data_IF_689714458625
#
_entry.id   IF_689714458625
#
_cell.length_a   1.000
_cell.length_b   1.000
_cell.length_c   1.000
_cell.angle_alpha   90.00
_cell.angle_beta   90.00
_cell.angle_gamma   90.00
#
_symmetry.space_group_name_H-M   'P 1'
#
loop_
_entity.id
_entity.type
_entity.pdbx_description
1 polymer ?
#
# COMPACT_ATOMS: atom_id res chain seq x y z
N UNK A 1 -22.14 -20.28 -1.96
CA UNK A 1 -21.46 -20.15 -1.10
C UNK A 1 -19.97 -20.89 -2.33
N UNK A 2 -20.05 -21.74 -3.28
CA UNK A 2 -19.22 -22.30 -4.04
C UNK A 2 -18.45 -21.27 -5.09
N UNK A 3 -19.40 -20.16 -5.02
CA UNK A 3 -18.44 -19.44 -5.69
C UNK A 3 -17.74 -18.30 -5.09
N UNK A 4 -17.30 -18.30 -3.97
CA UNK A 4 -16.62 -17.32 -3.22
C UNK A 4 -14.83 -18.43 -3.06
N UNK A 5 -15.39 -19.88 -2.69
CA UNK A 5 -14.13 -20.46 -2.44
C UNK A 5 -13.10 -20.87 -3.74
N UNK A 6 -13.88 -20.38 -4.81
CA UNK A 6 -13.41 -20.69 -6.30
C UNK A 6 -12.61 -19.34 -6.80
N UNK A 7 -12.71 -18.33 -5.74
CA UNK A 7 -12.67 -16.82 -6.06
C UNK A 7 -10.74 -16.71 -5.13
N UNK A 8 -11.30 -17.44 -3.71
CA UNK A 8 -10.12 -17.70 -2.83
C UNK A 8 -9.22 -18.09 -3.34
N UNK A 9 -9.17 -19.82 -4.36
CA UNK A 9 -8.17 -20.19 -4.64
C UNK A 9 -7.68 -20.05 -5.82
N UNK A 10 -8.09 -18.74 -6.87
CA UNK A 10 -7.60 -18.00 -7.59
C UNK A 10 -6.64 -16.72 -7.11
N UNK A 11 -6.11 -16.79 -5.62
CA UNK A 11 -5.55 -15.99 -5.12
C UNK A 11 -4.59 -16.33 -3.65
N UNK A 12 -4.68 -17.71 -3.63
CA UNK A 12 -4.08 -18.21 -2.96
C UNK A 12 -2.41 -18.09 -2.76
N UNK A 13 -1.95 -17.78 -3.73
CA UNK A 13 -0.57 -17.32 -4.14
C UNK A 13 0.18 -15.98 -3.70
N UNK A 14 -1.09 -15.15 -3.15
CA UNK A 14 -0.74 -13.97 -2.83
C UNK A 14 -1.12 -13.23 -1.75
N UNK A 15 -0.74 -12.30 -1.10
CA UNK A 15 -0.78 -11.65 0.35
C UNK A 15 -0.70 -10.64 0.11
N UNK A 16 -1.37 -9.97 1.08
CA UNK A 16 -1.77 -8.51 1.22
C UNK A 16 -1.10 -7.74 2.53
N UNK A 17 -0.95 -6.32 3.02
CA UNK A 17 -0.85 -5.91 3.83
C UNK A 17 -1.20 -4.34 3.85
N UNK A 18 -1.09 -3.36 4.54
CA UNK A 18 -1.30 -2.37 4.71
C UNK A 18 -0.32 -1.46 5.70
N UNK A 19 -0.18 0.09 5.58
CA UNK A 19 0.27 0.78 7.04
C UNK A 19 0.26 1.98 6.30
N UNK A 20 0.02 2.95 7.62
CA UNK A 20 -0.05 4.50 7.97
C UNK A 20 1.61 4.99 7.83
N UNK A 21 1.85 6.38 6.92
CA UNK A 21 3.29 6.02 7.47
C UNK A 21 2.85 8.10 7.15
N UNK A 22 4.05 8.68 7.48
CA UNK A 22 3.93 10.14 6.80
C UNK A 22 4.30 10.42 5.05
N UNK A 23 3.45 11.06 4.82
CA UNK A 23 3.62 10.95 3.36
C UNK A 23 5.04 11.44 2.79
N UNK A 24 5.50 12.41 3.54
CA UNK A 24 6.92 12.61 3.22
C UNK A 24 8.23 12.11 2.87
N UNK A 25 7.46 10.61 3.27
CA UNK A 25 8.35 9.43 2.98
C UNK A 25 7.84 8.39 1.80
N UNK A 26 7.06 8.90 1.50
CA UNK A 26 6.10 7.45 0.35
C UNK A 26 6.71 7.73 -0.86
N UNK A 27 7.84 8.51 -1.64
CA UNK A 27 9.04 7.96 -2.56
C UNK A 27 9.54 7.00 -2.53
N UNK A 28 10.71 7.38 -1.24
CA UNK A 28 11.39 6.64 -0.35
C UNK A 28 10.86 5.30 -0.23
N UNK A 29 9.24 4.54 0.36
CA UNK A 29 8.57 3.27 0.72
C UNK A 29 8.39 3.26 -0.38
N UNK A 30 7.89 3.52 -1.75
CA UNK A 30 7.79 2.85 -3.01
C UNK A 30 8.46 2.72 -3.72
N UNK A 31 9.87 3.55 -4.03
CA UNK A 31 10.61 2.83 -4.09
C UNK A 31 11.67 1.37 -3.50
N UNK A 32 11.81 1.46 -2.48
CA UNK A 32 12.38 -0.10 -1.85
C UNK A 32 11.33 -1.02 -2.09
N UNK A 33 9.90 -0.70 -2.25
CA UNK A 33 9.05 -1.79 -2.33
C UNK A 33 9.43 -2.31 -3.71
N UNK A 34 9.33 -1.31 -4.44
CA UNK A 34 9.59 -1.07 -6.09
C UNK A 34 10.61 -2.35 -6.11
N UNK A 35 11.76 -1.86 -5.70
CA UNK A 35 12.92 -3.18 -5.77
C UNK A 35 12.48 -4.31 -5.57
N UNK A 36 11.79 -4.73 -4.33
CA UNK A 36 11.20 -5.93 -3.76
C UNK A 36 10.55 -6.85 -4.72
N UNK A 37 9.92 -5.75 -5.34
CA UNK A 37 8.66 -6.77 -6.56
C UNK A 37 8.65 -6.83 -7.45
N UNK A 38 10.21 -5.85 -7.98
CA UNK A 38 10.09 -5.64 -9.67
C UNK A 38 9.44 -4.69 -10.18
N UNK A 39 8.53 -3.91 -9.91
CA UNK A 39 7.80 -3.05 -9.86
C UNK A 39 8.25 -1.64 -10.08
N UNK A 40 8.21 -1.13 -11.47
CA UNK A 40 8.98 0.61 -11.70
C UNK A 40 7.96 1.38 -11.38
N UNK A 41 8.76 2.27 -10.40
CA UNK A 41 8.25 3.46 -9.91
C UNK A 41 7.86 4.40 -10.43
N UNK A 42 7.09 5.29 -10.68
CA UNK A 42 6.92 6.54 -11.54
C UNK A 42 6.92 7.78 -10.14
N UNK A 43 8.12 8.67 -9.25
CA UNK A 43 8.12 9.39 -8.65
C UNK A 43 7.39 10.97 -9.23
N UNK A 44 7.86 11.25 -10.04
CA UNK A 44 7.04 12.32 -10.76
C UNK A 44 5.51 12.00 -10.85
N UNK A 45 4.77 10.81 -10.66
CA UNK A 45 3.28 10.58 -9.95
C UNK A 45 3.42 10.81 -8.76
N UNK A 46 4.48 10.25 -8.14
CA UNK A 46 3.61 10.23 -6.56
C UNK A 46 4.03 12.20 -6.07
N UNK A 47 5.02 12.32 -6.68
CA UNK A 47 5.29 14.10 -6.31
C UNK A 47 3.87 15.26 -6.54
N UNK A 48 3.52 14.88 -7.92
CA UNK A 48 2.22 15.54 -8.35
C UNK A 48 1.02 15.01 -7.83
N UNK A 49 1.10 13.66 -7.35
CA UNK A 49 -0.30 13.31 -6.39
C UNK A 49 -0.09 14.06 -5.24
N UNK A 50 0.86 13.79 -4.26
CA UNK A 50 1.56 14.55 -3.63
C UNK A 50 1.36 16.14 -3.40
N UNK A 51 1.90 16.81 -4.13
CA UNK A 51 1.83 18.44 -4.05
C UNK A 51 0.22 18.97 -4.76
N UNK A 52 -0.59 17.95 -5.12
CA UNK A 52 -1.95 18.91 -5.56
C UNK A 52 -2.48 19.76 -4.01
N UNK A 53 -2.99 20.39 -3.79
CA UNK A 53 -3.61 21.54 -3.02
C UNK A 53 -4.96 21.13 -2.78
N UNK A 54 -5.62 20.55 -4.23
CA UNK A 54 -7.12 21.02 -4.29
C UNK A 54 -7.87 19.39 -4.58
N UNK A 55 -6.95 18.85 -4.11
CA UNK A 55 -7.41 17.35 -4.07
C UNK A 55 -8.82 17.20 -3.45
N UNK A 56 -9.30 16.46 -4.12
CA UNK A 56 -10.68 15.54 -3.61
C UNK A 56 -10.75 13.78 -4.05
N UNK A 57 -11.15 13.34 -2.89
CA UNK A 57 -11.02 12.11 -2.67
C UNK A 57 -11.42 11.76 -4.18
N UNK A 58 -10.86 10.32 -5.06
CA UNK A 58 -10.67 9.78 -5.96
C UNK A 58 -9.67 9.77 -6.97
N UNK A 59 -9.21 9.46 -8.31
CA UNK A 59 -8.05 8.70 -8.60
C UNK A 59 -6.90 9.81 -8.75
N UNK A 60 -6.89 11.15 -8.55
CA UNK A 60 -6.28 12.39 -8.62
C UNK A 60 -5.33 12.03 -6.98
N UNK A 61 -5.92 11.29 -5.70
CA UNK A 61 -5.41 11.28 -4.48
C UNK A 61 -5.20 9.56 -4.80
N UNK A 62 -4.75 8.60 -5.41
CA UNK A 62 -3.57 7.58 -5.44
C UNK A 62 -2.83 7.44 -6.47
N UNK A 63 -2.04 7.06 -5.64
CA UNK A 63 -0.77 6.41 -7.03
C UNK A 63 -0.86 4.55 -7.05
N UNK A 64 -0.73 4.33 -8.09
CA UNK A 64 -0.79 2.76 -8.31
C UNK A 64 0.21 2.25 -9.33
N UNK A 65 1.21 1.54 -8.77
CA UNK A 65 2.38 1.26 -9.35
C UNK A 65 2.25 -0.68 -9.32
N UNK A 66 2.10 -0.92 -10.47
CA UNK A 66 2.09 -2.50 -10.69
C UNK A 66 3.17 -3.43 -11.32
N UNK A 67 3.43 -4.62 -11.22
CA UNK A 67 4.38 -5.54 -12.00
C UNK A 67 3.66 -5.58 -12.98
N UNK A 68 5.35 -5.60 -13.87
CA UNK A 68 4.85 -5.61 -15.62
C UNK A 68 4.54 -7.29 -16.07
N UNK A 69 4.88 -8.01 -15.03
CA UNK A 69 5.24 -9.52 -15.23
C UNK A 69 3.81 -10.06 -14.99
N UNK A 70 3.23 -9.62 -13.52
CA UNK A 70 2.05 -9.99 -13.18
C UNK A 70 1.14 -8.96 -12.27
N UNK A 71 -0.11 -8.19 -12.51
CA UNK A 71 -0.51 -7.59 -12.47
C UNK A 71 -1.30 -7.05 -11.25
N UNK A 72 -1.44 -8.76 -10.77
CA UNK A 72 -2.37 -9.19 -9.48
C UNK A 72 -1.11 -8.51 -8.36
N UNK A 73 0.11 -8.29 -8.41
CA UNK A 73 0.75 -7.60 -7.37
C UNK A 73 0.94 -6.16 -7.84
N UNK A 74 1.02 -5.06 -6.62
CA UNK A 74 0.81 -4.02 -7.00
C UNK A 74 1.12 -3.23 -5.73
N UNK A 75 1.78 -2.03 -5.32
CA UNK A 75 1.81 -0.98 -4.15
C UNK A 75 0.95 0.05 -4.70
N UNK A 76 0.09 -0.02 -3.69
CA UNK A 76 -1.26 1.51 -4.27
C UNK A 76 -0.60 2.10 -2.32
N UNK A 77 -0.69 3.99 -3.09
CA UNK A 77 -0.55 4.48 -2.02
C UNK A 77 -1.93 5.46 -2.49
N UNK A 78 -2.86 6.06 -0.88
CA UNK A 78 -4.09 6.49 -1.19
C UNK A 78 -2.98 7.92 -0.40
N UNK A 79 -3.01 8.86 -1.00
CA UNK A 79 -2.97 10.31 -0.37
C UNK A 79 -4.10 10.95 -0.21
N UNK A 80 -4.63 10.84 0.87
CA UNK A 80 -5.66 11.43 1.83
C UNK A 80 -5.64 13.19 1.75
N UNK A 81 -6.55 13.78 0.92
CA UNK A 81 -6.67 14.90 0.98
C UNK A 81 -7.05 16.02 2.02
N UNK A 82 -5.72 16.20 2.85
CA UNK A 82 -5.95 17.18 3.78
C UNK A 82 -5.34 16.18 5.41
N UNK A 83 -4.71 14.69 4.93
CA UNK A 83 -4.28 14.59 5.86
C UNK A 83 -2.49 14.68 5.53
N UNK A 84 -1.43 14.41 6.44
CA UNK A 84 -0.13 14.13 5.93
C UNK A 84 0.40 13.03 6.44
N UNK A 85 -0.82 11.74 6.69
CA UNK A 85 -1.06 10.70 7.13
C UNK A 85 -1.29 9.68 5.91
N UNK A 86 -0.64 8.67 4.85
CA UNK A 86 -0.56 7.79 3.93
C UNK A 86 -0.87 6.58 4.14
N UNK A 87 -1.63 6.02 2.98
CA UNK A 87 -2.06 4.63 3.55
C UNK A 87 -1.46 3.91 1.96
N UNK A 88 -0.35 2.71 2.30
CA UNK A 88 0.36 2.20 1.02
C UNK A 88 -0.12 0.55 1.57
N UNK A 89 -0.97 0.21 0.64
CA UNK A 89 -1.38 -1.12 0.20
C UNK A 89 -0.22 -1.87 -0.44
N UNK A 90 0.43 -2.92 -0.21
CA UNK A 90 1.26 -3.63 -1.18
C UNK A 90 -0.05 -5.15 -1.21
N UNK A 91 0.19 -5.44 -2.28
CA UNK A 91 0.00 -7.07 -2.60
C UNK A 91 0.92 -7.47 -3.50
N UNK A 92 1.67 -8.94 -2.66
CA UNK A 92 2.84 -9.73 -3.74
C UNK A 92 2.36 -10.94 -4.01
N UNK A 93 3.22 -11.33 -3.94
CA UNK A 93 3.47 -13.83 -3.94
C UNK A 93 3.70 -13.66 -2.82
N UNK A 94 3.50 -14.76 -2.16
CA UNK A 94 3.79 -15.52 -0.51
C UNK A 94 5.53 -15.11 -0.64
N UNK A 95 5.85 -15.86 -1.43
CA UNK A 95 7.64 -16.08 -1.29
C UNK A 95 7.89 -14.32 -1.01
N UNK A 96 7.75 -13.23 -1.51
CA UNK A 96 8.02 -12.23 -1.21
C UNK A 96 7.81 -10.99 -0.52
N UNK A 97 6.65 -11.47 0.61
CA UNK A 97 5.71 -11.40 1.80
C UNK A 97 6.24 -10.82 2.92
N UNK A 98 7.46 -11.94 3.27
CA UNK A 98 8.01 -11.74 4.70
C UNK A 98 8.75 -10.46 4.68
N UNK A 99 9.88 -10.41 3.10
CA UNK A 99 10.90 -9.71 3.13
C UNK A 99 9.96 -8.03 2.54
N UNK A 100 8.80 -8.45 2.11
CA UNK A 100 7.78 -6.66 2.18
C UNK A 100 7.65 -6.51 3.19
N UNK A 101 7.29 -7.43 4.48
CA UNK A 101 6.26 -6.95 5.61
C UNK A 101 7.66 -6.65 6.26
N UNK A 102 9.14 -7.20 6.38
CA UNK A 102 9.96 -7.03 7.32
C UNK A 102 10.71 -5.49 6.70
N UNK A 103 10.85 -4.76 5.84
CA UNK A 103 11.02 -3.88 5.06
C UNK A 103 9.72 -2.63 5.43
N UNK A 104 8.44 -2.83 5.70
CA UNK A 104 7.95 -1.78 5.82
C UNK A 104 7.81 -2.03 7.06
N UNK A 105 8.25 -2.46 8.21
CA UNK A 105 8.45 -2.50 9.65
C UNK A 105 9.92 -2.12 10.06
N UNK A 106 10.58 -1.64 9.10
CA UNK A 106 11.92 -1.04 9.22
C UNK A 106 11.49 0.32 8.78
N UNK A 107 11.09 0.52 7.77
CA UNK A 107 10.70 1.92 7.31
C UNK A 107 10.11 2.75 8.23
N UNK A 108 8.85 1.86 9.13
CA UNK A 108 8.23 2.23 9.61
C UNK A 108 8.98 3.14 11.03
N UNK A 109 9.63 1.99 11.68
CA UNK A 109 10.51 1.83 12.56
C UNK A 109 11.44 3.57 12.60
N UNK A 110 11.91 3.15 11.38
CA UNK A 110 12.83 4.51 11.30
C UNK A 110 12.05 5.94 10.94
N UNK A 111 11.15 5.88 10.11
CA UNK A 111 10.50 7.48 9.78
C UNK A 111 9.02 7.67 10.70
N UNK A 112 8.62 6.88 11.31
CA UNK A 112 7.47 6.63 12.71
C UNK A 112 8.02 7.05 13.76
N UNK A 113 9.55 6.99 14.12
CA UNK A 113 10.19 7.29 15.09
C UNK A 113 10.46 8.80 15.54
N UNK A 114 10.64 9.09 13.62
CA UNK A 114 11.35 10.65 13.19
C UNK A 114 9.86 11.51 13.77
N UNK A 115 9.26 11.15 13.11
CA UNK A 115 7.93 12.20 13.58
C UNK A 115 6.92 11.80 14.45
N UNK A 116 7.91 10.98 15.10
CA UNK A 116 6.92 10.78 16.67
C UNK A 116 5.69 10.31 16.60
N UNK A 117 5.18 9.35 15.76
CA UNK A 117 4.23 8.36 15.88
C UNK A 117 4.48 7.38 16.50
N UNK A 118 3.20 6.73 17.06
CA UNK A 118 3.34 5.60 18.19
C UNK A 118 3.19 4.28 16.95
N UNK A 119 4.94 3.78 17.77
CA UNK A 119 5.12 2.54 17.14
C UNK A 119 4.15 1.43 17.73
N UNK A 120 2.95 1.22 17.90
CA UNK A 120 1.57 0.59 18.37
C UNK A 120 1.35 -0.15 17.15
N UNK A 121 1.79 0.02 15.77
CA UNK A 121 1.51 -0.26 14.47
C UNK A 121 2.06 -1.70 13.76
N UNK A 122 3.06 -2.11 14.47
CA UNK A 122 3.72 -3.21 14.43
C UNK A 122 2.85 -4.61 14.19
N UNK A 123 1.71 -4.75 14.88
CA UNK A 123 0.52 -5.56 15.24
C UNK A 123 -0.10 -5.48 13.54
N UNK A 124 -0.07 -4.33 13.39
CA UNK A 124 -0.90 -4.27 12.29
C UNK A 124 -0.28 -4.74 10.89
N UNK A 125 0.82 -4.75 10.59
CA UNK A 125 1.42 -5.66 9.48
C UNK A 125 1.22 -7.08 9.50
N UNK A 126 -0.26 -7.79 9.00
CA UNK A 126 -0.81 -8.52 8.84
C UNK A 126 -0.80 -8.62 7.87
N UNK A 127 -1.03 -9.98 7.31
CA UNK A 127 -1.98 -10.49 6.34
C UNK A 127 -3.36 -9.86 6.07
N UNK A 128 -4.19 -9.12 5.15
CA UNK A 128 -5.18 -8.46 5.61
C UNK A 128 -5.76 -8.84 4.24
N UNK A 129 -5.50 -9.81 3.10
CA UNK A 129 -5.90 -10.06 1.71
C UNK A 129 -7.50 -10.67 2.10
N UNK A 130 -7.95 -11.83 2.96
CA UNK A 130 -9.17 -11.88 2.75
C UNK A 130 -9.99 -11.31 4.02
N UNK A 131 -9.69 -10.18 4.60
CA UNK A 131 -10.76 -9.31 5.25
C UNK A 131 -11.47 -8.21 4.86
N UNK A 132 -12.92 -8.44 5.28
CA UNK A 132 -13.72 -7.59 4.49
C UNK A 132 -13.35 -6.04 5.12
N UNK A 133 -13.01 -5.88 5.81
CA UNK A 133 -12.92 -4.76 6.25
C UNK A 133 -11.07 -4.27 6.16
N UNK A 134 -10.57 -4.60 5.29
CA UNK A 134 -9.24 -4.10 5.03
C UNK A 134 -8.97 -2.59 4.19
N UNK A 135 -8.24 -2.35 4.06
CA UNK A 135 -8.20 -0.70 3.80
C UNK A 135 -7.70 -0.16 2.51
N UNK A 136 -7.73 -1.35 1.50
CA UNK A 136 -7.97 -1.35 -0.07
C UNK A 136 -9.35 -1.61 -0.09
N UNK A 137 -10.67 -2.19 0.42
CA UNK A 137 -11.80 -2.31 0.20
C UNK A 137 -12.32 -0.54 1.03
N UNK A 138 -11.93 -0.01 2.12
CA UNK A 138 -12.10 1.28 1.99
C UNK A 138 -11.41 2.23 1.15
N UNK A 139 -10.47 2.14 0.74
CA UNK A 139 -10.16 3.35 -0.34
C UNK A 139 -11.24 3.58 -1.76
N UNK A 140 -11.06 2.00 -2.09
CA UNK A 140 -11.95 1.24 -3.51
C UNK A 140 -13.46 1.92 -3.03
N UNK A 141 -14.06 2.22 -1.95
CA UNK A 141 -15.24 2.45 -1.44
C UNK A 141 -15.42 4.25 -1.36
N UNK A 142 -14.26 4.65 -0.59
CA UNK A 142 -14.27 6.32 -0.06
C UNK A 142 -13.68 7.06 -1.90
N UNK A 143 -13.22 6.25 -2.77
CA UNK A 143 -12.75 6.70 -3.85
C UNK A 143 -13.58 6.85 -4.84
N UNK A 144 -14.56 6.13 -4.76
CA UNK A 144 -15.70 6.20 -5.56
C UNK A 144 -15.34 4.89 -7.06
N UNK A 145 -14.25 3.97 -6.83
CA UNK A 145 -13.48 3.05 -7.44
C UNK A 145 -14.19 1.92 -8.16
#
# INVERSE_FOLDING_TARGET
MEKFDDLNSKFDDLRQCSINFPGDYSEQIALELGEILNISIDTELIKKTMWNRTRKYGEESICLFRNEHDNRCFILIECDPGDWIYTVVVRCAIKDYELVRTTLHSLYEKYGKEEGLPIRHIDELKDCMFEESNDLIKIIKRHNL
#
